data_IF_057614816517
#
_entry.id   IF_057614816517
#
_cell.length_a   1.000
_cell.length_b   1.000
_cell.length_c   1.000
_cell.angle_alpha   90.00
_cell.angle_beta   90.00
_cell.angle_gamma   90.00
#
_symmetry.space_group_name_H-M   'P 1'
#
loop_
_entity.id
_entity.type
_entity.pdbx_description
1 polymer ?
#
# COMPACT_ATOMS: atom_id res chain seq x y z
N UNK A 1 10.20 18.97 -5.06
CA UNK A 1 11.36 18.32 -5.84
C UNK A 1 11.22 17.78 -7.61
N UNK A 2 9.78 18.62 -7.54
CA UNK A 2 9.74 18.30 -9.54
C UNK A 2 9.73 17.13 -9.40
N UNK A 3 10.44 15.79 -8.75
CA UNK A 3 10.57 14.49 -9.51
C UNK A 3 11.64 14.26 -10.16
N UNK A 4 13.06 14.77 -9.52
CA UNK A 4 14.45 14.78 -10.68
C UNK A 4 14.91 14.03 -9.64
N UNK A 5 15.00 12.90 -10.06
CA UNK A 5 15.79 11.45 -9.53
C UNK A 5 16.70 11.16 -10.88
N UNK A 6 16.74 11.51 -11.57
CA UNK A 6 18.03 11.80 -12.42
C UNK A 6 18.91 13.21 -12.84
N UNK A 7 20.04 13.03 -12.88
CA UNK A 7 21.19 14.22 -13.29
C UNK A 7 20.60 15.03 -14.03
N UNK A 8 20.33 14.20 -15.51
CA UNK A 8 20.07 14.50 -16.58
C UNK A 8 18.71 15.29 -16.92
N UNK A 9 17.45 15.39 -15.90
CA UNK A 9 16.17 15.97 -16.12
C UNK A 9 16.67 17.04 -15.14
N UNK A 10 17.31 16.75 -13.80
CA UNK A 10 17.95 17.94 -12.95
C UNK A 10 18.13 19.35 -14.33
N UNK A 11 19.40 18.56 -15.29
CA UNK A 11 19.83 19.58 -16.21
C UNK A 11 18.84 19.88 -17.42
N UNK A 12 18.03 18.86 -17.45
CA UNK A 12 16.78 19.41 -18.43
C UNK A 12 16.18 20.50 -17.84
N UNK A 13 15.84 20.78 -16.49
CA UNK A 13 14.90 21.59 -15.61
C UNK A 13 15.75 22.97 -15.94
N UNK A 14 17.15 22.75 -15.33
CA UNK A 14 17.85 23.77 -15.85
C UNK A 14 17.88 24.58 -16.97
N UNK A 15 18.11 23.93 -17.77
CA UNK A 15 18.14 24.20 -18.98
C UNK A 15 17.09 24.76 -19.50
N UNK A 16 15.75 24.59 -19.50
CA UNK A 16 13.95 24.62 -19.45
C UNK A 16 14.05 26.16 -19.13
N UNK A 17 15.30 27.29 -17.87
CA UNK A 17 14.70 28.37 -17.38
C UNK A 17 14.04 28.61 -17.01
N UNK A 18 13.38 29.75 -16.69
CA UNK A 18 12.10 30.43 -15.64
C UNK A 18 12.09 30.56 -14.55
N UNK A 19 13.55 30.46 -13.34
CA UNK A 19 13.37 30.34 -12.14
C UNK A 19 13.21 29.16 -11.93
N UNK A 20 12.85 28.20 -11.67
CA UNK A 20 11.88 27.24 -11.42
C UNK A 20 12.80 26.15 -10.40
N UNK A 21 14.23 26.30 -10.38
CA UNK A 21 15.56 26.31 -9.88
C UNK A 21 16.45 26.49 -10.01
N UNK A 22 17.23 27.08 -8.45
CA UNK A 22 18.78 27.81 -9.04
C UNK A 22 19.67 26.90 -9.28
N UNK A 23 20.89 27.35 -9.64
CA UNK A 23 21.97 26.45 -10.14
C UNK A 23 22.60 25.73 -8.77
N UNK A 24 22.25 26.21 -7.74
CA UNK A 24 22.58 25.91 -6.26
C UNK A 24 22.09 24.55 -6.01
N UNK A 25 20.80 24.76 -6.08
CA UNK A 25 20.04 23.62 -5.71
C UNK A 25 19.76 22.75 -6.87
N UNK A 26 20.09 22.67 -8.07
CA UNK A 26 20.36 21.76 -9.41
C UNK A 26 21.85 21.27 -9.09
N UNK A 27 22.72 21.79 -8.16
CA UNK A 27 23.77 21.34 -8.30
C UNK A 27 23.74 19.78 -6.90
N UNK A 28 23.17 20.61 -5.33
CA UNK A 28 22.45 20.03 -4.68
C UNK A 28 21.75 18.73 -5.15
N UNK A 29 20.85 18.93 -6.17
CA UNK A 29 19.98 17.44 -6.59
C UNK A 29 20.79 16.75 -7.10
N UNK A 30 21.56 16.84 -7.90
CA UNK A 30 22.62 15.74 -8.86
C UNK A 30 23.45 15.08 -7.78
N UNK A 31 24.49 15.90 -6.79
CA UNK A 31 25.42 15.52 -5.61
C UNK A 31 24.49 14.73 -5.04
N UNK A 32 23.19 15.09 -4.95
CA UNK A 32 22.45 14.12 -3.86
C UNK A 32 21.81 12.69 -4.70
N UNK A 33 21.63 13.03 -5.46
CA UNK A 33 21.32 11.28 -6.49
C UNK A 33 22.79 10.67 -6.73
N UNK A 34 23.74 11.12 -7.54
CA UNK A 34 25.17 10.65 -7.08
C UNK A 34 24.86 9.49 -5.72
N UNK A 35 25.34 10.36 -4.46
CA UNK A 35 25.41 9.83 -3.36
C UNK A 35 24.34 8.72 -3.51
N UNK A 36 22.81 8.97 -3.57
CA UNK A 36 22.19 7.87 -3.14
C UNK A 36 22.58 6.46 -4.40
N UNK A 37 22.79 6.91 -5.66
CA UNK A 37 23.36 5.89 -6.62
C UNK A 37 24.27 4.85 -6.31
N UNK A 38 25.42 5.98 -5.36
CA UNK A 38 26.62 4.93 -5.24
C UNK A 38 26.15 4.30 -3.61
N UNK A 39 25.34 4.70 -2.77
CA UNK A 39 24.60 3.93 -1.87
C UNK A 39 23.89 2.98 -2.32
N UNK A 40 23.14 2.92 -3.23
CA UNK A 40 22.48 1.47 -3.76
C UNK A 40 23.53 0.82 -4.58
N UNK A 41 24.56 0.94 -4.88
CA UNK A 41 25.15 0.11 -5.91
C UNK A 41 26.09 -1.29 -4.81
N UNK A 42 26.48 -0.45 -3.76
CA UNK A 42 26.85 -1.65 -3.01
C UNK A 42 25.74 -3.08 -2.24
N UNK A 43 24.52 -2.40 -2.03
CA UNK A 43 23.19 -3.03 -1.35
C UNK A 43 23.20 -4.13 -2.71
N UNK A 44 23.03 -3.43 -3.96
CA UNK A 44 22.56 -4.37 -5.14
C UNK A 44 23.53 -4.98 -5.37
N UNK A 45 24.96 -5.11 -5.32
CA UNK A 45 25.96 -5.70 -5.36
C UNK A 45 26.20 -7.48 -4.04
N UNK A 46 25.58 -6.89 -2.76
CA UNK A 46 25.51 -7.81 -1.55
C UNK A 46 24.46 -8.57 -2.21
N UNK A 47 23.00 -7.64 -2.84
CA UNK A 47 22.37 -9.03 -2.76
C UNK A 47 22.18 -9.78 -4.06
N UNK A 48 22.68 -9.60 -5.37
CA UNK A 48 23.23 -10.22 -6.73
C UNK A 48 24.32 -10.77 -6.51
N UNK A 49 25.49 -10.38 -6.49
CA UNK A 49 27.03 -10.72 -7.11
C UNK A 49 27.16 -10.61 -8.39
N UNK A 50 27.93 -11.00 -8.77
CA UNK A 50 28.10 -11.75 -10.31
C UNK A 50 27.23 -12.20 -11.33
N UNK A 51 26.38 -13.22 -10.44
CA UNK A 51 25.19 -13.70 -11.44
C UNK A 51 24.46 -12.49 -11.87
N UNK A 52 24.86 -13.11 -13.17
CA UNK A 52 24.15 -11.55 -13.99
C UNK A 52 22.76 -11.23 -14.27
N UNK A 53 22.78 -10.35 -14.94
CA UNK A 53 21.65 -9.06 -14.71
C UNK A 53 20.03 -9.57 -15.36
N UNK A 54 20.04 -11.24 -15.07
CA UNK A 54 18.52 -11.95 -16.24
C UNK A 54 17.98 -12.43 -15.33
N UNK A 55 17.00 -12.66 -15.30
CA UNK A 55 15.88 -13.27 -14.80
C UNK A 55 15.11 -12.24 -13.23
N UNK A 56 13.97 -11.55 -13.93
CA UNK A 56 13.04 -11.62 -13.39
C UNK A 56 12.46 -13.03 -13.47
N UNK A 57 11.98 -13.36 -11.90
CA UNK A 57 11.82 -15.03 -11.72
C UNK A 57 12.99 -16.12 -11.44
N UNK A 58 13.89 -15.74 -10.89
CA UNK A 58 14.98 -16.93 -10.13
C UNK A 58 13.85 -17.75 -9.02
N UNK A 59 14.22 -18.62 -8.53
CA UNK A 59 13.88 -19.25 -7.70
C UNK A 59 14.60 -18.41 -6.05
N UNK A 60 14.22 -17.96 -5.36
CA UNK A 60 14.59 -17.42 -3.86
C UNK A 60 15.94 -17.85 -3.54
N UNK A 61 17.30 -16.88 -4.36
CA UNK A 61 18.58 -17.35 -3.89
C UNK A 61 18.57 -16.65 -2.59
N UNK A 62 18.41 -17.26 -1.50
CA UNK A 62 17.82 -16.77 -0.12
C UNK A 62 19.08 -16.72 1.04
N UNK A 63 20.07 -15.80 0.77
CA UNK A 63 21.10 -15.21 1.33
C UNK A 63 20.21 -14.36 2.26
N UNK A 64 19.83 -14.60 3.89
CA UNK A 64 18.99 -14.02 4.86
C UNK A 64 19.58 -12.33 5.06
N UNK A 65 20.59 -11.88 4.51
CA UNK A 65 21.19 -10.66 4.86
C UNK A 65 20.22 -9.72 3.60
N UNK A 66 20.71 -10.34 2.14
CA UNK A 66 19.43 -9.65 1.56
C UNK A 66 17.88 -9.70 1.16
N UNK A 67 17.40 -11.01 1.93
CA UNK A 67 16.14 -10.63 2.19
C UNK A 67 15.54 -9.69 3.08
N UNK A 68 16.13 -9.68 4.27
CA UNK A 68 16.26 -8.80 5.39
C UNK A 68 15.94 -7.01 4.46
N UNK A 69 16.94 -6.94 3.63
CA UNK A 69 17.41 -5.87 3.33
C UNK A 69 16.35 -5.52 2.19
N UNK A 70 15.89 -6.55 1.24
CA UNK A 70 15.16 -6.11 0.32
C UNK A 70 13.54 -5.92 0.82
N UNK A 71 12.98 -6.69 2.01
CA UNK A 71 11.65 -6.76 2.56
C UNK A 71 11.73 -5.21 3.09
N UNK A 72 12.79 -4.64 3.69
CA UNK A 72 13.34 -3.50 4.31
C UNK A 72 13.06 -2.10 3.60
N UNK A 73 13.84 -2.49 2.12
CA UNK A 73 13.48 -1.32 1.78
C UNK A 73 12.14 -1.10 0.37
N UNK A 74 11.71 -1.68 0.35
CA UNK A 74 10.52 -2.19 -0.73
C UNK A 74 9.67 -1.46 0.70
N UNK A 75 9.25 -2.42 1.67
CA UNK A 75 8.16 -1.70 2.85
C UNK A 75 8.45 -0.04 3.35
N UNK A 76 9.91 0.45 3.54
CA UNK A 76 10.12 1.78 3.37
C UNK A 76 9.53 2.77 2.28
N UNK A 77 9.93 2.48 0.89
CA UNK A 77 9.19 2.86 -0.16
C UNK A 77 7.52 2.60 -0.45
N UNK A 78 7.48 1.71 0.00
CA UNK A 78 5.81 1.36 0.03
C UNK A 78 5.20 2.60 1.38
N UNK A 79 5.60 2.12 2.36
CA UNK A 79 5.04 3.57 3.60
C UNK A 79 5.45 4.76 3.33
N UNK A 80 6.30 4.64 2.92
CA UNK A 80 6.68 6.79 2.40
C UNK A 80 5.69 6.75 1.50
N UNK A 81 5.30 6.03 0.39
CA UNK A 81 4.51 6.42 -0.32
C UNK A 81 3.11 6.84 -0.04
N UNK A 82 2.80 5.79 1.10
CA UNK A 82 1.17 5.76 1.51
C UNK A 82 1.18 6.84 2.24
N UNK A 83 1.96 7.47 2.97
CA UNK A 83 2.33 8.53 4.03
C UNK A 83 2.23 10.03 3.28
N UNK A 84 3.21 10.29 1.85
CA UNK A 84 3.05 11.38 1.27
C UNK A 84 2.15 11.49 0.53
N UNK A 85 1.34 10.53 -0.25
CA UNK A 85 0.68 10.22 -1.06
C UNK A 85 -0.99 10.56 -0.38
N UNK A 86 -1.45 9.30 0.10
CA UNK A 86 -2.67 9.45 1.12
C UNK A 86 -2.67 10.24 2.22
N UNK A 87 -1.68 10.82 3.33
CA UNK A 87 -1.81 11.41 4.27
C UNK A 87 -1.06 12.70 4.35
N UNK A 88 -0.37 13.24 3.08
CA UNK A 88 0.35 14.26 3.93
C UNK A 88 -1.17 15.51 2.89
N UNK A 89 -1.27 16.83 4.05
CA UNK A 89 -2.26 17.47 3.53
C UNK A 89 -1.83 18.48 2.31
N UNK A 90 -0.45 18.65 1.75
CA UNK A 90 -0.29 19.06 0.35
C UNK A 90 -0.92 18.07 -0.94
N UNK A 91 -1.11 16.85 -0.55
CA UNK A 91 -1.44 15.82 -1.06
C UNK A 91 -3.29 16.03 -1.13
N UNK A 92 -4.34 16.70 -0.15
CA UNK A 92 -5.42 16.17 0.28
C UNK A 92 -6.07 16.24 -1.01
N UNK A 93 -7.03 15.52 -1.58
CA UNK A 93 -8.24 15.37 -2.74
C UNK A 93 -7.58 15.01 -3.87
N UNK A 94 -6.12 14.68 -3.73
CA UNK A 94 -6.07 13.42 -4.86
C UNK A 94 -6.44 12.66 -4.70
N UNK A 95 -6.35 11.68 -6.38
CA UNK A 95 -6.96 10.70 -6.30
C UNK A 95 -5.70 9.47 -6.88
N UNK A 96 -5.14 9.87 -7.01
CA UNK A 96 -3.41 9.35 -7.34
C UNK A 96 -3.30 8.11 -6.34
N UNK A 97 -3.35 8.14 -5.09
CA UNK A 97 -2.83 7.81 -4.18
C UNK A 97 -2.84 6.08 -4.00
N UNK A 98 -4.31 5.77 -4.78
CA UNK A 98 -4.43 3.64 -4.69
C UNK A 98 -3.41 3.42 -5.85
N UNK A 99 -3.28 4.04 -6.60
CA UNK A 99 -2.67 3.73 -7.94
C UNK A 99 -1.24 3.58 -7.45
N UNK A 100 -0.43 5.06 -6.74
CA UNK A 100 0.75 5.13 -6.61
C UNK A 100 1.75 3.69 -5.44
N UNK A 101 0.41 3.46 -4.29
CA UNK A 101 -0.01 2.50 -3.29
C UNK A 101 0.49 1.10 -4.04
N UNK A 102 0.00 0.97 -4.97
CA UNK A 102 -0.20 -0.91 -5.94
C UNK A 102 0.82 -0.99 -6.52
N UNK A 103 1.17 0.32 -7.25
CA UNK A 103 2.21 0.02 -8.46
C UNK A 103 3.68 0.15 -7.56
N UNK A 104 3.77 0.61 -6.41
CA UNK A 104 5.18 0.46 -5.08
C UNK A 104 5.48 -1.12 -4.96
N UNK A 105 4.22 -1.65 -5.03
CA UNK A 105 4.00 -3.25 -4.79
C UNK A 105 4.20 -3.60 -5.77
N UNK A 106 3.68 -3.60 -6.99
CA UNK A 106 4.31 -4.10 -8.51
C UNK A 106 5.69 -3.85 -8.41
N UNK A 107 6.28 -2.98 -8.50
CA UNK A 107 7.46 -2.61 -8.25
C UNK A 107 8.73 -3.32 -7.60
N UNK A 108 8.46 -3.58 -6.49
CA UNK A 108 8.87 -4.33 -5.86
C UNK A 108 8.89 -5.65 -5.98
N UNK A 109 7.78 -6.01 -6.11
CA UNK A 109 7.38 -8.01 -6.55
C UNK A 109 8.21 -7.83 -7.64
N UNK A 110 8.62 -7.24 -8.53
CA UNK A 110 9.25 -7.87 -10.38
C UNK A 110 10.40 -7.45 -9.69
N UNK A 111 10.99 -6.37 -8.80
CA UNK A 111 12.39 -6.14 -8.87
C UNK A 111 13.53 -7.09 -7.90
N UNK A 112 12.80 -7.33 -6.78
CA UNK A 112 12.91 -8.15 -5.69
C UNK A 112 12.72 -9.24 -5.17
N UNK A 113 11.38 -9.71 -5.63
CA UNK A 113 10.40 -10.73 -5.58
C UNK A 113 11.20 -12.15 -5.66
N UNK A 114 11.92 -12.46 -6.54
CA UNK A 114 13.24 -13.40 -6.94
C UNK A 114 14.02 -13.51 -5.88
N UNK A 115 14.18 -12.23 -5.21
CA UNK A 115 15.39 -12.50 -3.79
C UNK A 115 14.40 -12.69 -3.10
N UNK A 116 13.48 -12.00 -2.03
CA UNK A 116 12.93 -11.75 -1.20
C UNK A 116 11.76 -12.95 -1.25
N UNK A 117 10.54 -13.22 -2.13
CA UNK A 117 9.70 -13.45 -2.42
C UNK A 117 8.58 -12.36 -2.18
N UNK A 118 9.36 -11.19 -1.78
CA UNK A 118 8.19 -10.20 -2.12
C UNK A 118 6.90 -9.63 -1.10
N UNK A 119 6.97 -9.75 0.26
CA UNK A 119 6.14 -9.92 0.95
C UNK A 119 5.78 -8.58 0.79
N UNK A 120 6.32 -7.59 2.04
CA UNK A 120 6.07 -6.01 1.83
C UNK A 120 5.42 -5.95 2.95
N UNK A 121 4.50 -6.61 3.69
CA UNK A 121 3.69 -6.97 4.76
C UNK A 121 3.61 -8.02 5.16
N UNK A 122 3.99 -7.67 6.71
CA UNK A 122 3.74 -9.03 7.61
C UNK A 122 2.64 -9.60 7.82
N UNK A 123 1.56 -9.19 6.98
CA UNK A 123 0.38 -10.18 7.27
C UNK A 123 0.50 -10.86 5.84
N UNK A 124 1.03 -10.67 4.93
CA UNK A 124 0.73 -11.48 3.71
C UNK A 124 2.56 -11.90 3.91
N UNK A 125 3.64 -11.65 5.00
CA UNK A 125 4.34 -12.88 5.25
C UNK A 125 3.98 -14.26 6.13
N UNK A 126 3.12 -13.87 6.93
CA UNK A 126 2.65 -14.60 7.72
C UNK A 126 2.39 -15.37 6.84
N UNK A 127 1.60 -15.99 5.68
CA UNK A 127 1.31 -16.73 4.77
C UNK A 127 2.54 -17.90 4.77
N UNK A 128 3.40 -17.60 4.38
CA UNK A 128 4.48 -18.52 4.40
C UNK A 128 4.49 -19.38 5.86
N UNK A 129 3.71 -19.26 6.34
CA UNK A 129 3.41 -20.41 7.99
C UNK A 129 3.05 -21.32 7.54
N UNK A 130 1.85 -21.49 5.90
CA UNK A 130 0.91 -22.11 5.82
C UNK A 130 1.57 -22.66 4.11
N UNK A 131 2.46 -21.52 3.44
CA UNK A 131 2.99 -22.00 2.18
C UNK A 131 4.78 -22.31 2.08
N UNK A 132 5.38 -22.11 3.30
CA UNK A 132 6.66 -21.45 3.38
C UNK A 132 7.55 -23.06 3.12
N UNK A 133 7.92 -23.46 2.37
CA UNK A 133 9.18 -24.49 2.31
C UNK A 133 10.34 -24.62 3.49
N UNK A 134 10.20 -23.26 4.27
CA UNK A 134 11.68 -23.39 4.48
C UNK A 134 10.56 -23.24 6.20
N UNK A 135 11.70 -23.07 7.47
CA UNK A 135 11.18 -23.46 9.13
C UNK A 135 10.12 -22.37 9.32
N UNK A 136 9.67 -22.16 10.37
CA UNK A 136 8.60 -21.29 10.29
C UNK A 136 9.28 -19.91 11.01
N UNK A 137 10.23 -20.30 11.36
CA UNK A 137 10.89 -18.91 11.97
C UNK A 137 11.11 -17.87 11.20
N UNK A 138 11.47 -18.21 9.62
CA UNK A 138 11.75 -17.23 8.74
C UNK A 138 10.17 -16.37 8.50
N UNK A 139 9.30 -16.44 9.18
CA UNK A 139 8.38 -15.74 9.09
C UNK A 139 8.63 -14.17 9.95
N UNK A 140 9.50 -14.32 10.93
CA UNK A 140 10.11 -13.28 11.46
C UNK A 140 10.71 -12.06 10.45
N UNK A 141 11.61 -12.72 9.22
CA UNK A 141 12.14 -11.91 8.37
C UNK A 141 10.78 -11.23 7.85
N UNK A 142 9.99 -11.31 7.25
CA UNK A 142 8.97 -10.92 6.94
C UNK A 142 7.94 -9.73 7.77
N UNK A 143 8.31 -9.95 9.11
CA UNK A 143 7.52 -9.43 10.13
C UNK A 143 8.59 -8.08 10.77
N UNK A 144 10.01 -8.48 11.00
CA UNK A 144 10.84 -7.73 11.55
C UNK A 144 11.32 -6.26 10.30
N UNK A 145 12.07 -6.94 8.99
CA UNK A 145 12.46 -6.15 8.15
C UNK A 145 11.19 -5.17 7.72
N UNK A 146 10.36 -5.28 7.58
CA UNK A 146 8.72 -4.80 7.03
C UNK A 146 8.59 -3.88 8.60
N UNK A 147 8.27 -3.48 9.50
CA UNK A 147 8.06 -3.37 10.58
C UNK A 147 8.99 -2.11 10.51
N UNK A 148 10.48 -2.43 10.46
CA UNK A 148 11.52 -1.70 10.64
C UNK A 148 11.13 -0.68 9.65
N UNK A 149 11.22 -0.98 8.66
CA UNK A 149 10.79 0.00 7.13
C UNK A 149 9.73 1.00 6.92
N UNK A 150 8.65 0.55 7.81
CA UNK A 150 7.87 1.14 8.28
C UNK A 150 8.38 2.28 9.18
N UNK A 151 8.38 2.08 10.35
CA UNK A 151 8.97 3.08 11.02
C UNK A 151 10.17 4.30 10.95
N UNK A 152 11.16 3.33 10.28
CA UNK A 152 11.56 4.52 9.27
C UNK A 152 11.09 5.41 8.33
N UNK A 153 10.10 4.93 7.71
CA UNK A 153 9.39 5.91 6.73
C UNK A 153 8.23 6.91 7.40
N UNK A 154 8.28 6.61 8.56
CA UNK A 154 7.29 7.61 9.77
C UNK A 154 7.80 8.54 9.75
N UNK A 155 9.72 8.47 10.67
CA UNK A 155 10.48 9.52 10.65
C UNK A 155 11.42 10.40 9.78
N UNK A 156 10.69 9.58 8.53
CA UNK A 156 11.58 10.28 6.94
C UNK A 156 10.43 10.76 6.87
N UNK A 157 9.06 11.14 6.78
CA UNK A 157 7.87 11.85 6.71
C UNK A 157 7.98 12.64 7.45
N UNK A 158 8.43 13.30 8.84
CA UNK A 158 8.81 14.40 9.32
C UNK A 158 9.53 14.94 8.82
N UNK A 159 10.55 14.34 8.06
CA UNK A 159 11.69 15.07 7.86
C UNK A 159 11.15 15.90 6.49
N UNK A 160 10.60 15.82 5.85
CA UNK A 160 10.47 15.64 4.12
C UNK A 160 9.20 16.38 3.83
N UNK A 161 8.39 16.21 4.67
CA UNK A 161 6.81 16.76 4.44
C UNK A 161 6.86 17.69 5.98
N UNK A 162 7.78 18.60 6.40
CA UNK A 162 7.79 19.62 6.91
C UNK A 162 6.54 20.76 7.23
N UNK A 163 5.87 21.13 8.34
CA UNK A 163 4.72 21.93 8.27
C UNK A 163 4.64 23.17 7.56
N UNK A 164 3.14 23.23 7.19
CA UNK A 164 2.84 24.25 5.95
C UNK A 164 2.22 25.08 7.59
N UNK A 165 2.54 26.62 7.35
CA UNK A 165 2.01 27.16 8.14
C UNK A 165 0.86 27.12 8.23
N UNK A 166 -0.46 27.64 8.98
CA UNK A 166 -1.91 27.58 8.66
C UNK A 166 -2.30 28.70 7.60
N UNK A 167 -2.86 27.77 6.83
CA UNK A 167 -3.21 29.03 5.55
C UNK A 167 -3.86 30.30 6.30
N UNK A 168 -3.27 30.86 6.26
CA UNK A 168 -4.46 32.23 6.48
C UNK A 168 -5.44 31.89 5.83
N UNK A 169 -6.98 32.29 6.52
CA UNK A 169 -7.70 32.16 5.71
C UNK A 169 -8.17 32.84 4.17
N UNK A 170 -7.72 32.56 2.80
CA UNK A 170 -7.53 33.13 1.89
C UNK A 170 -9.33 33.62 1.94
N UNK A 171 -9.52 34.99 2.13
CA UNK A 171 -10.94 35.24 1.75
C UNK A 171 -11.23 34.97 0.59
N UNK A 172 -11.74 33.78 0.30
CA UNK A 172 -12.29 33.18 -0.86
C UNK A 172 -13.99 33.50 -0.97
N UNK A 173 -14.56 34.73 -1.80
CA UNK A 173 -15.83 35.22 -2.12
C UNK A 173 -17.13 34.37 -1.31
N UNK A 174 -18.08 34.98 -0.81
CA UNK A 174 -19.13 34.52 -0.61
C UNK A 174 -19.60 33.96 -2.27
N UNK A 175 -19.95 32.25 -1.86
CA UNK A 175 -20.79 31.65 -2.53
C UNK A 175 -22.51 32.26 -2.31
N UNK A 176 -23.08 32.38 -3.16
CA UNK A 176 -24.60 32.56 -3.02
C UNK A 176 -25.36 31.80 -1.89
N UNK A 177 -25.87 32.69 -1.22
CA UNK A 177 -26.88 31.83 -0.14
C UNK A 177 -28.38 31.43 -1.15
N UNK A 178 -28.19 30.02 -1.44
CA UNK A 178 -29.71 29.36 -1.76
C UNK A 178 -30.47 28.95 -0.39
N UNK A 179 -31.18 30.06 -0.09
CA UNK A 179 -32.21 29.87 1.35
C UNK A 179 -33.41 28.98 0.45
N UNK A 180 -33.12 27.63 1.37
CA UNK A 180 -34.22 26.74 1.12
C UNK A 180 -33.93 25.42 1.73
N UNK A 181 -33.88 25.21 3.20
CA UNK A 181 -34.82 24.43 3.83
C UNK A 181 -34.28 24.22 5.86
N UNK A 182 -35.05 24.98 6.79
CA UNK A 182 -34.16 24.61 7.83
C UNK A 182 -35.26 23.61 7.94
N UNK A 183 -34.24 22.52 8.82
CA UNK A 183 -34.42 21.26 9.53
C UNK A 183 -33.08 21.39 10.80
N UNK A 184 -33.51 21.73 12.14
CA UNK A 184 -32.78 21.41 12.96
C UNK A 184 -31.43 20.68 13.11
N UNK A 185 -30.66 21.34 13.62
CA UNK A 185 -29.58 21.27 13.50
C UNK A 185 -28.99 20.54 15.11
N UNK A 186 -28.51 19.24 15.64
CA UNK A 186 -27.78 19.40 16.87
C UNK A 186 -26.19 19.84 17.21
N UNK A 187 -26.38 19.93 18.08
CA UNK A 187 -25.08 20.69 18.11
C UNK A 187 -23.83 20.34 18.10
N UNK A 188 -23.07 20.65 18.14
CA UNK A 188 -21.53 20.59 18.23
C UNK A 188 -20.74 19.32 19.33
N UNK A 189 -20.42 18.71 18.91
CA UNK A 189 -19.71 16.84 19.18
C UNK A 189 -18.55 17.02 18.92
N UNK A 190 -17.85 17.47 20.02
CA UNK A 190 -16.18 17.15 20.04
C UNK A 190 -16.24 15.86 19.79
N UNK A 191 -15.09 15.38 18.44
CA UNK A 191 -15.36 14.30 18.12
C UNK A 191 -13.99 13.86 18.35
N UNK A 192 -13.77 13.11 19.11
CA UNK A 192 -12.39 11.99 19.48
C UNK A 192 -12.85 10.34 19.95
N UNK A 193 -14.09 10.55 20.13
CA UNK A 193 -14.10 9.44 20.52
C UNK A 193 -15.23 8.38 19.19
N UNK A 194 -14.37 7.53 18.60
CA UNK A 194 -15.09 6.64 17.30
C UNK A 194 -15.99 5.84 18.24
N UNK A 195 -17.24 5.37 17.65
CA UNK A 195 -18.04 4.48 18.48
C UNK A 195 -17.33 3.31 18.25
N UNK A 196 -17.90 2.17 18.61
CA UNK A 196 -17.22 0.53 18.61
C UNK A 196 -18.01 0.32 16.77
N UNK A 197 -18.81 0.69 16.87
CA UNK A 197 -19.42 0.35 14.87
C UNK A 197 -18.85 1.10 14.01
N UNK A 198 -18.21 2.30 14.14
CA UNK A 198 -17.08 2.39 13.53
C UNK A 198 -15.97 1.99 13.30
N UNK A 199 -15.01 1.42 14.85
CA UNK A 199 -14.20 0.59 14.81
C UNK A 199 -14.33 -1.24 14.64
N UNK A 200 -15.34 -1.28 14.39
CA UNK A 200 -16.10 -3.00 13.80
C UNK A 200 -15.96 -2.47 12.12
N UNK A 201 -16.55 -1.27 11.71
CA UNK A 201 -16.86 -1.04 10.21
C UNK A 201 -14.99 -1.20 9.58
N UNK A 202 -14.26 -0.20 10.62
CA UNK A 202 -13.01 -0.08 9.99
C UNK A 202 -11.78 -1.91 9.82
N UNK A 203 -12.33 -1.88 10.85
CA UNK A 203 -11.64 -3.83 11.07
C UNK A 203 -12.11 -5.09 10.28
N UNK A 204 -13.46 -4.82 9.77
CA UNK A 204 -13.47 -5.35 9.15
C UNK A 204 -13.50 -5.08 7.57
N UNK A 205 -13.04 -3.81 6.94
CA UNK A 205 -12.63 -3.06 5.53
C UNK A 205 -11.40 -3.90 5.96
N UNK A 206 -10.45 -3.74 6.98
CA UNK A 206 -8.80 -4.69 7.30
C UNK A 206 -8.98 -5.89 6.68
N UNK A 207 -9.92 -6.54 7.62
CA UNK A 207 -9.52 -8.23 7.55
C UNK A 207 -9.94 -8.68 6.09
N UNK A 208 -11.27 -7.78 5.43
CA UNK A 208 -12.06 -8.21 3.91
C UNK A 208 -10.51 -7.55 3.11
N UNK A 209 -9.88 -6.75 2.76
CA UNK A 209 -9.27 -6.45 2.14
C UNK A 209 -7.95 -6.71 2.13
N UNK A 210 -7.20 -7.33 3.35
CA UNK A 210 -6.56 -7.95 3.54
C UNK A 210 -6.23 -9.72 2.98
N UNK A 211 -7.88 -10.71 3.30
CA UNK A 211 -8.19 -11.53 2.64
C UNK A 211 -7.95 -11.15 1.19
N UNK A 212 -8.35 -10.90 0.61
CA UNK A 212 -8.40 -10.73 -0.85
C UNK A 212 -7.08 -10.18 -1.34
N UNK A 213 -6.52 -9.79 -0.85
CA UNK A 213 -5.18 -9.02 -1.24
C UNK A 213 -4.07 -10.55 -0.99
N UNK A 214 -4.21 -11.28 0.00
CA UNK A 214 -3.15 -12.64 0.33
C UNK A 214 -4.23 -13.80 -0.68
N UNK A 215 -5.15 -13.78 -0.84
CA UNK A 215 -6.23 -14.71 -1.96
C UNK A 215 -5.23 -14.91 -3.15
N UNK A 216 -5.22 -13.21 -3.84
CA UNK A 216 -4.83 -12.77 -4.70
C UNK A 216 -2.98 -13.51 -4.57
N UNK A 217 -2.61 -13.05 -3.79
CA UNK A 217 -1.12 -13.61 -3.52
C UNK A 217 -0.88 -15.34 -3.76
N UNK A 218 -1.86 -15.38 -3.20
CA UNK A 218 -1.78 -17.56 -2.84
C UNK A 218 -2.02 -17.73 -4.32
N UNK A 219 -2.76 -17.06 -5.46
CA UNK A 219 -3.69 -17.70 -6.10
C UNK A 219 -2.96 -17.68 -7.43
N UNK A 220 -2.25 -16.35 -7.70
CA UNK A 220 -1.58 -15.70 -8.88
C UNK A 220 -0.74 -16.17 -9.17
N UNK A 221 0.02 -16.95 -10.52
CA UNK A 221 0.66 -17.40 -11.25
C UNK A 221 1.21 -16.47 -12.76
N UNK A 222 2.50 -17.08 -12.96
CA UNK A 222 3.43 -16.69 -13.70
C UNK A 222 3.90 -15.27 -13.97
N UNK A 223 4.56 -14.71 -14.90
CA UNK A 223 5.22 -13.38 -14.76
C UNK A 223 3.99 -12.13 -14.85
N UNK A 224 2.84 -12.46 -14.99
CA UNK A 224 1.82 -11.44 -14.66
C UNK A 224 1.69 -11.54 -12.73
N UNK A 225 1.90 -12.30 -12.30
CA UNK A 225 1.65 -12.25 -10.72
C UNK A 225 1.85 -11.14 -10.07
N UNK A 226 2.68 -10.02 -10.04
CA UNK A 226 3.06 -9.00 -9.83
C UNK A 226 2.11 -8.01 -10.05
N UNK A 227 1.87 -7.95 -11.03
CA UNK A 227 0.38 -7.12 -11.53
C UNK A 227 -1.20 -7.32 -10.87
N UNK A 228 -1.06 -8.70 -10.79
CA UNK A 228 -2.41 -9.04 -9.94
C UNK A 228 -2.16 -8.73 -8.59
N UNK A 229 -1.11 -8.53 -8.30
CA UNK A 229 -1.18 -8.19 -6.42
C UNK A 229 -0.93 -7.23 -6.69
N UNK A 230 -0.03 -5.97 -6.97
CA UNK A 230 0.13 -4.57 -6.90
C UNK A 230 -1.48 -4.44 -7.26
N UNK A 231 -2.39 -4.72 -8.49
CA UNK A 231 -3.62 -3.94 -8.66
C UNK A 231 -4.63 -4.44 -7.74
N UNK A 232 -4.86 -5.86 -7.24
CA UNK A 232 -5.65 -5.76 -6.14
C UNK A 232 -5.29 -4.92 -5.43
N UNK A 233 -4.40 -4.66 -4.30
CA UNK A 233 -4.01 -4.04 -3.49
C UNK A 233 -4.44 -2.39 -3.46
N UNK A 234 -4.44 -2.03 -4.94
CA UNK A 234 -5.02 -0.84 -5.37
C UNK A 234 -6.22 -0.44 -5.74
N UNK A 235 -7.10 -1.72 -5.83
CA UNK A 235 -8.81 -1.67 -6.11
C UNK A 235 -8.71 -1.70 -4.51
N UNK A 236 -8.27 -2.30 -3.30
CA UNK A 236 -8.74 -2.22 -2.00
C UNK A 236 -8.44 -1.33 -1.29
N UNK A 237 -7.29 -0.21 -1.71
CA UNK A 237 -7.13 1.15 -1.01
C UNK A 237 -7.90 1.77 -1.95
N UNK A 238 -8.57 2.00 -2.82
CA UNK A 238 -9.97 2.72 -3.61
C UNK A 238 -11.29 2.52 -3.13
N UNK A 239 -11.30 1.51 -2.71
CA UNK A 239 -12.61 0.83 -2.22
C UNK A 239 -12.36 1.20 -0.48
N UNK A 240 -11.49 0.60 0.31
CA UNK A 240 -12.03 1.08 2.04
C UNK A 240 -11.12 1.93 2.16
N UNK A 241 -10.28 2.64 1.36
CA UNK A 241 -9.44 4.03 2.04
C UNK A 241 -10.28 4.70 2.70
N UNK A 242 -11.40 5.12 2.38
CA UNK A 242 -12.16 6.13 3.18
C UNK A 242 -12.74 5.67 4.32
N UNK A 243 -12.84 4.23 4.48
CA UNK A 243 -13.21 3.67 5.55
C UNK A 243 -12.15 3.64 6.74
N UNK A 244 -11.36 3.08 6.69
CA UNK A 244 -10.15 2.23 7.66
C UNK A 244 -8.78 3.43 6.96
N UNK A 245 -8.83 3.93 6.37
CA UNK A 245 -7.44 4.34 5.48
C UNK A 245 -6.59 2.99 4.72
N UNK A 246 -7.10 2.01 4.87
CA UNK A 246 -6.76 0.91 3.71
C UNK A 246 -5.77 0.41 3.73
N UNK A 247 -5.03 0.44 4.94
CA UNK A 247 -3.63 0.29 5.20
C UNK A 247 -3.29 -1.36 4.76
N UNK A 248 -4.08 -2.61 5.18
CA UNK A 248 -4.15 -4.01 4.73
C UNK A 248 -2.47 -4.18 4.80
N UNK A 249 -1.73 -3.92 6.09
CA UNK A 249 -0.75 -4.34 5.81
C UNK A 249 -0.50 -3.63 7.55
N UNK A 250 0.91 -4.42 8.32
CA UNK A 250 0.90 -4.18 9.75
C UNK A 250 2.02 -3.37 9.85
N UNK A 251 2.81 -3.11 9.06
CA UNK A 251 4.17 -2.17 8.97
C UNK A 251 3.57 -1.03 8.27
N UNK A 252 2.34 -0.48 7.55
CA UNK A 252 1.79 0.62 6.92
C UNK A 252 0.92 1.13 8.72
N UNK A 253 0.47 0.20 8.77
CA UNK A 253 -0.39 0.90 10.24
C UNK A 253 0.95 1.28 11.20
N UNK A 254 2.13 0.58 11.61
CA UNK A 254 3.29 0.87 12.28
C UNK A 254 3.48 2.24 11.69
N UNK A 255 3.84 2.37 9.94
CA UNK A 255 4.37 3.64 10.02
C UNK A 255 3.16 5.15 10.20
N UNK A 256 1.56 4.57 9.84
CA UNK A 256 1.24 5.72 10.46
C UNK A 256 1.03 5.90 11.84
N UNK A 257 0.65 5.09 12.38
CA UNK A 257 1.00 5.33 13.82
C UNK A 257 2.24 5.98 14.38
N UNK A 258 3.53 5.25 14.05
CA UNK A 258 5.00 5.95 14.40
C UNK A 258 4.82 7.32 13.82
N UNK A 259 4.21 7.70 12.72
CA UNK A 259 4.34 9.92 12.26
C UNK A 259 3.46 10.41 13.61
N UNK A 260 2.34 9.64 14.44
CA UNK A 260 1.89 10.55 14.86
C UNK A 260 2.03 10.83 16.42
N UNK A 261 3.07 9.48 16.60
CA UNK A 261 3.98 10.17 17.86
C UNK A 261 4.93 11.21 17.51
N UNK A 262 5.05 12.00 16.68
CA UNK A 262 5.46 13.09 16.84
C UNK A 262 4.47 14.20 16.14
N UNK A 263 3.39 14.97 16.74
CA UNK A 263 2.45 15.51 17.08
C UNK A 263 1.25 16.03 16.16
N UNK A 264 -0.08 16.76 16.79
CA UNK A 264 -0.86 16.43 16.54
C UNK A 264 -1.43 17.04 15.19
N UNK A 265 -0.31 17.46 14.15
CA UNK A 265 -0.73 18.39 12.83
C UNK A 265 -1.23 16.82 12.10
N UNK A 266 -0.92 16.13 11.74
CA UNK A 266 -1.86 15.46 10.68
C UNK A 266 -2.49 13.88 11.43
N UNK A 267 -2.87 14.68 12.08
CA UNK A 267 -3.98 13.54 13.23
C UNK A 267 -3.32 12.52 13.99
N UNK A 268 -3.85 12.29 15.03
CA UNK A 268 -3.73 11.03 15.69
C UNK A 268 -3.89 10.02 15.71
N UNK A 269 -3.10 8.94 15.16
CA UNK A 269 -3.47 7.75 14.60
C UNK A 269 -3.35 6.65 16.47
N UNK A 270 -5.01 6.31 17.02
CA UNK A 270 -4.46 5.79 18.39
C UNK A 270 -3.51 4.38 18.25
N UNK A 271 -3.25 3.65 19.47
CA UNK A 271 -2.67 2.74 19.66
C UNK A 271 -3.20 1.49 19.39
N UNK A 272 -4.34 1.89 19.94
CA UNK A 272 -5.59 0.54 20.45
C UNK A 272 -5.78 0.49 19.02
N UNK A 273 -6.23 1.51 17.94
CA UNK A 273 -6.83 1.26 16.53
C UNK A 273 -5.61 0.07 15.94
N UNK A 274 -4.44 0.90 16.31
CA UNK A 274 -3.28 0.11 15.33
C UNK A 274 -2.91 -1.56 15.76
N UNK A 275 -3.24 -1.67 16.65
CA UNK A 275 -3.28 -2.96 17.32
C UNK A 275 -4.42 -3.91 17.03
N UNK A 276 -5.70 -3.40 16.68
CA UNK A 276 -6.80 -3.97 16.19
C UNK A 276 -6.85 -3.97 14.60
N UNK A 277 -6.34 -3.10 13.97
CA UNK A 277 -5.76 -3.09 12.35
C UNK A 277 -5.14 -4.48 12.45
N UNK A 278 -3.95 -4.57 13.37
CA UNK A 278 -2.84 -5.88 12.75
C UNK A 278 -3.56 -6.92 13.35
N UNK A 279 -4.36 -7.30 14.30
CA UNK A 279 -5.06 -8.39 14.57
C UNK A 279 -6.31 -8.66 13.09
N UNK A 280 -7.08 -7.83 12.56
CA UNK A 280 -7.84 -7.94 11.50
C UNK A 280 -6.85 -7.96 10.28
N UNK A 281 -5.98 -7.40 10.28
CA UNK A 281 -5.24 -7.59 8.79
C UNK A 281 -4.44 -8.91 8.85
N UNK A 282 -3.95 -10.08 9.39
CA UNK A 282 -3.75 -11.47 10.19
C UNK A 282 -4.66 -11.65 10.02
N UNK A 283 -5.76 -12.11 10.74
CA UNK A 283 -6.52 -12.71 10.76
C UNK A 283 -7.25 -12.80 9.03
N UNK A 284 -7.45 -11.58 8.36
CA UNK A 284 -7.23 -11.63 6.98
C UNK A 284 -6.49 -12.52 6.23
N UNK A 285 -5.19 -12.23 6.11
CA UNK A 285 -4.41 -13.03 5.53
C UNK A 285 -4.74 -14.69 5.90
N UNK A 286 -4.52 -15.14 7.16
CA UNK A 286 -4.98 -16.28 7.45
C UNK A 286 -6.27 -16.91 6.13
N UNK A 287 -7.06 -16.31 6.93
CA UNK A 287 -8.24 -16.51 5.78
C UNK A 287 -8.04 -16.57 4.51
N UNK A 288 -7.09 -15.31 3.68
CA UNK A 288 -7.45 -15.24 2.30
C UNK A 288 -6.12 -16.63 2.11
N UNK A 289 -5.06 -16.74 2.30
CA UNK A 289 -4.09 -17.90 2.45
C UNK A 289 -4.99 -19.34 2.43
N UNK A 290 -5.85 -19.48 3.46
CA UNK A 290 -6.73 -20.75 3.27
C UNK A 290 -8.36 -20.89 1.94
N UNK A 291 -8.39 -19.81 2.10
CA UNK A 291 -9.13 -20.13 1.04
C UNK A 291 -8.41 -20.04 -0.71
N UNK A 292 -7.40 -19.58 -0.83
CA UNK A 292 -6.34 -19.60 -1.71
C UNK A 292 -6.02 -20.95 -2.12
N UNK A 293 -5.30 -22.13 -0.54
CA UNK A 293 -5.22 -23.28 -0.64
C UNK A 293 -6.24 -24.44 -0.82
N UNK A 294 -7.49 -23.84 -0.72
CA UNK A 294 -8.71 -24.85 -1.15
C UNK A 294 -9.29 -24.79 -2.92
N UNK A 295 -8.81 -23.42 -3.10
CA UNK A 295 -8.87 -22.75 -4.37
C UNK A 295 -7.88 -23.93 -5.43
N UNK A 296 -6.46 -24.24 -4.97
CA UNK A 296 -5.40 -24.66 -5.44
C UNK A 296 -5.60 -26.23 -5.22
N UNK A 297 -6.12 -26.89 -4.35
CA UNK A 297 -6.14 -28.78 -3.68
C UNK A 297 -6.50 -29.01 -5.18
N UNK A 298 -7.01 -28.77 -6.37
CA UNK A 298 -6.88 -29.49 -7.21
C UNK A 298 -6.30 -29.38 -8.51
N UNK A 299 -5.30 -30.14 -8.99
CA UNK A 299 -4.71 -29.87 -9.97
C UNK A 299 -5.16 -29.68 -11.73
N UNK A 300 -6.44 -29.47 -11.50
CA UNK A 300 -7.20 -29.89 -12.84
C UNK A 300 -8.19 -28.56 -13.09
N UNK A 301 -7.69 -27.46 -12.65
CA UNK A 301 -8.42 -26.20 -12.56
C UNK A 301 -8.35 -25.61 -13.98
N UNK A 302 -9.28 -25.37 -15.00
CA UNK A 302 -9.70 -24.65 -15.91
C UNK A 302 -8.92 -23.77 -16.11
N UNK A 303 -8.48 -23.01 -16.75
CA UNK A 303 -8.31 -21.87 -17.11
C UNK A 303 -9.21 -20.73 -18.27
N UNK A 304 -9.91 -19.90 -17.71
CA UNK A 304 -11.44 -19.14 -18.09
C UNK A 304 -12.51 -20.28 -18.21
N UNK A 305 -14.03 -19.25 -18.18
CA UNK A 305 -14.91 -19.70 -17.33
C UNK A 305 -15.74 -20.79 -17.78
N UNK A 306 -15.39 -22.14 -17.61
CA UNK A 306 -15.80 -23.59 -17.08
C UNK A 306 -15.07 -23.87 -15.91
N UNK A 307 -15.86 -24.09 -14.69
CA UNK A 307 -15.58 -25.15 -13.78
C UNK A 307 -14.56 -26.58 -14.54
N UNK A 308 -13.72 -27.06 -14.13
CA UNK A 308 -13.53 -28.12 -14.71
C UNK A 308 -14.95 -28.97 -14.61
N UNK A 309 -15.13 -30.18 -15.23
CA UNK A 309 -16.51 -31.34 -15.14
C UNK A 309 -16.04 -31.80 -13.40
N UNK A 310 -14.78 -31.81 -12.90
CA UNK A 310 -15.11 -32.26 -11.61
C UNK A 310 -14.93 -31.39 -10.43
N UNK A 311 -15.21 -30.29 -11.09
CA UNK A 311 -15.09 -29.29 -9.76
C UNK A 311 -16.66 -29.37 -8.81
N UNK A 312 -16.55 -29.46 -7.33
CA UNK A 312 -17.04 -29.55 -6.81
C UNK A 312 -18.30 -28.27 -6.72
N UNK A 313 -19.48 -28.43 -6.95
CA UNK A 313 -20.29 -26.94 -7.54
C UNK A 313 -20.23 -26.19 -6.04
N UNK A 314 -19.94 -26.60 -4.58
CA UNK A 314 -19.13 -25.40 -3.95
C UNK A 314 -18.23 -24.90 -3.99
N UNK A 315 -17.32 -25.40 -4.75
CA UNK A 315 -16.17 -24.52 -4.51
C UNK A 315 -16.05 -23.44 -5.47
N UNK A 316 -16.52 -24.01 -6.73
CA UNK A 316 -17.18 -23.02 -7.77
C UNK A 316 -17.91 -22.06 -7.79
N UNK A 317 -19.36 -21.80 -6.54
CA UNK A 317 -19.80 -21.21 -6.01
C UNK A 317 -19.29 -20.28 -5.05
N UNK A 318 -18.04 -21.07 -4.04
CA UNK A 318 -17.25 -20.24 -3.15
C UNK A 318 -16.70 -19.09 -4.19
N UNK A 319 -15.98 -19.42 -5.24
CA UNK A 319 -15.41 -18.68 -6.30
C UNK A 319 -15.83 -17.47 -6.71
N UNK A 320 -17.01 -17.98 -7.13
CA UNK A 320 -18.34 -17.08 -7.80
C UNK A 320 -18.53 -15.99 -6.69
N UNK A 321 -18.84 -16.27 -5.77
CA UNK A 321 -19.18 -16.19 -4.89
C UNK A 321 -18.47 -14.45 -4.27
N UNK A 322 -16.73 -14.87 -3.74
CA UNK A 322 -15.72 -14.15 -4.03
C UNK A 322 -15.70 -13.11 -4.60
N UNK A 323 -15.70 -13.60 -6.41
CA UNK A 323 -15.50 -12.45 -7.04
C UNK A 323 -16.54 -11.40 -7.27
N UNK A 324 -17.93 -12.09 -7.11
CA UNK A 324 -19.26 -10.99 -7.68
C UNK A 324 -19.46 -10.51 -6.30
N UNK A 325 -19.22 -10.80 -5.21
CA UNK A 325 -18.39 -9.68 -3.76
C UNK A 325 -17.78 -9.15 -4.24
N UNK A 326 -16.42 -9.33 -4.45
CA UNK A 326 -15.58 -8.02 -4.46
C UNK A 326 -16.30 -7.04 -5.71
N UNK A 327 -16.42 -7.30 -6.62
CA UNK A 327 -17.20 -6.34 -7.94
C UNK A 327 -18.07 -5.79 -7.09
N UNK A 328 -19.27 -6.55 -6.66
CA UNK A 328 -20.14 -5.69 -6.00
C UNK A 328 -19.80 -4.50 -4.91
N UNK A 329 -18.75 -4.93 -4.29
CA UNK A 329 -18.15 -4.54 -3.52
C UNK A 329 -17.35 -2.97 -3.74
N UNK A 330 -16.16 -3.95 -4.16
CA UNK A 330 -15.96 -2.25 -5.14
C UNK A 330 -16.53 -1.31 -5.69
N UNK A 331 -17.54 -1.62 -6.76
CA UNK A 331 -18.75 -0.51 -7.29
C UNK A 331 -19.49 0.08 -6.49
N UNK A 332 -20.00 -0.39 -5.22
CA UNK A 332 -20.50 -0.26 -4.16
C UNK A 332 -19.71 1.25 -3.68
N UNK A 333 -18.48 1.21 -3.58
CA UNK A 333 -17.71 1.74 -2.28
C UNK A 333 -16.96 2.88 -3.37
N UNK A 334 -16.84 2.80 -4.33
CA UNK A 334 -15.62 3.69 -5.29
C UNK A 334 -17.00 4.70 -6.48
N UNK A 335 -17.65 3.88 -7.17
CA UNK A 335 -18.44 4.25 -7.73
C UNK A 335 -19.63 5.38 -7.64
N UNK A 336 -20.51 4.27 -6.29
CA UNK A 336 -21.41 4.81 -5.63
C UNK A 336 -21.57 5.59 -4.62
N UNK A 337 -21.06 5.72 -3.90
CA UNK A 337 -20.79 6.23 -2.42
C UNK A 337 -20.69 8.02 -2.72
N UNK A 338 -21.43 8.42 -1.92
CA UNK A 338 -21.66 10.37 -2.30
C UNK A 338 -20.08 10.70 -1.73
N UNK A 339 -19.54 9.90 -1.09
CA UNK A 339 -18.44 10.47 -0.21
C UNK A 339 -17.10 10.10 -1.40
N UNK A 340 -17.22 9.47 -2.38
CA UNK A 340 -15.92 9.40 -3.38
C UNK A 340 -16.51 10.24 -4.62
N UNK A 341 -17.67 11.24 -4.69
CA UNK A 341 -17.94 11.65 -5.73
C UNK A 341 -16.45 12.82 -5.80
N UNK A 342 -15.94 12.74 -7.33
CA UNK A 342 -15.13 13.39 -8.12
C UNK A 342 -14.17 11.98 -8.41
N UNK A 343 -13.84 10.90 -7.61
CA UNK A 343 -12.74 10.01 -7.75
C UNK A 343 -12.74 10.15 -9.66
N UNK A 344 -11.37 10.28 -9.68
CA UNK A 344 -11.71 10.36 -11.21
C UNK A 344 -10.67 8.78 -11.67
N UNK A 345 -10.16 8.03 -10.75
CA UNK A 345 -10.08 6.55 -10.61
C UNK A 345 -10.99 5.47 -10.50
N UNK A 346 -11.93 5.63 -10.16
CA UNK A 346 -12.99 4.40 -10.14
C UNK A 346 -12.59 3.76 -11.28
N UNK A 347 -12.78 3.89 -12.46
CA UNK A 347 -12.77 3.27 -13.81
C UNK A 347 -11.06 2.41 -13.49
N UNK A 348 -9.72 2.41 -12.43
CA UNK A 348 -9.08 1.51 -12.51
C UNK A 348 -9.42 0.70 -11.24
N UNK A 349 -10.17 1.05 -10.22
CA UNK A 349 -10.33 -0.09 -9.42
C UNK A 349 -11.72 -1.40 -9.97
#
# INVERSE_FOLDING_TARGET
SGAHYNPAVTLAVLARGGGLISLADGALYVVTQVVAALLAAPCCWGMIRKEAAGYAMAPPNTRDHSLYLCEFLITFALCSVVLLTATAKGQAGNSFFGLAIGFTVLSGAVSVGAISGGAFNPAVGTMSLLYGAKPAWNVLAYWVAPLCGGAVAGGFFRVVAPEAPPLEESTASPKEKDESSKTDAPSSENSTDLTTSDMLAKCFVELVGTTLLCFTVGTARGGLAPLAIGAMLMVMVYMGGWISGGHFNPAVTLAVWARSLFGATHGVFPLAQAALYIVAQTGGASLGALAAAGALARKDAVLFPAPSEKTPVGLALLGEFLGTFLLAYVVLHTATAKRTSGNSFFGLA
#
